data_IF_214236716449
#
_entry.id   IF_214236716449
#
_cell.length_a   1.000
_cell.length_b   1.000
_cell.length_c   1.000
_cell.angle_alpha   90.00
_cell.angle_beta   90.00
_cell.angle_gamma   90.00
#
_symmetry.space_group_name_H-M   'P 1'
#
loop_
_entity.id
_entity.type
_entity.pdbx_description
1 polymer ?
#
# COMPACT_ATOMS: atom_id res chain seq x y z
N UNK A 1 6.73 -12.37 -16.07
CA UNK A 1 6.24 -12.40 -14.62
C UNK A 1 6.14 -10.46 -14.44
N UNK A 2 4.76 -10.79 -14.14
CA UNK A 2 3.82 -9.55 -13.86
C UNK A 2 3.94 -9.45 -12.43
N UNK A 3 4.47 -8.23 -11.89
CA UNK A 3 3.98 -7.65 -10.79
C UNK A 3 2.75 -6.70 -10.51
N UNK A 4 2.02 -6.45 -9.48
CA UNK A 4 0.47 -5.82 -9.59
C UNK A 4 1.01 -4.86 -7.98
N UNK A 5 0.66 -3.75 -7.92
CA UNK A 5 0.72 -3.09 -6.74
C UNK A 5 -0.65 -2.73 -6.28
N UNK A 6 -0.54 -3.33 -5.30
CA UNK A 6 -1.87 -2.61 -4.70
C UNK A 6 -2.15 -2.01 -3.38
N UNK A 7 -3.05 -0.60 -3.42
CA UNK A 7 -3.77 -0.40 -1.94
C UNK A 7 -5.14 -1.04 -2.06
N UNK A 8 -5.55 -1.27 -1.10
CA UNK A 8 -6.98 -1.08 -0.37
C UNK A 8 -7.65 -0.15 0.63
N UNK A 9 -8.33 0.53 0.55
CA UNK A 9 -8.58 1.86 1.55
C UNK A 9 -10.16 1.72 2.31
N UNK A 10 -10.44 2.05 3.24
CA UNK A 10 -11.96 2.27 3.77
C UNK A 10 -12.88 3.09 3.40
N UNK A 11 -12.54 4.05 2.21
CA UNK A 11 -13.15 4.65 1.48
C UNK A 11 -12.65 4.73 0.10
N UNK A 12 -13.87 4.93 -0.93
CA UNK A 12 -13.67 5.13 -2.41
C UNK A 12 -12.90 6.44 -2.36
N UNK A 13 -12.13 6.24 -3.46
CA UNK A 13 -11.17 7.61 -4.17
C UNK A 13 -12.34 7.59 -5.27
N UNK A 14 -12.90 9.05 -4.79
CA UNK A 14 -13.49 9.13 -6.45
C UNK A 14 -13.41 9.85 -7.24
N UNK A 15 -11.94 10.43 -7.64
CA UNK A 15 -11.51 10.54 -8.69
C UNK A 15 -11.66 9.58 -9.58
N UNK A 16 -11.44 8.01 -8.99
CA UNK A 16 -11.39 6.93 -10.02
C UNK A 16 -12.69 6.54 -10.68
N UNK A 17 -13.73 7.06 -10.19
CA UNK A 17 -14.78 6.70 -10.55
C UNK A 17 -15.65 7.56 -11.60
N UNK A 18 -15.16 8.39 -12.23
CA UNK A 18 -15.58 9.41 -12.82
C UNK A 18 -15.08 9.22 -14.54
N UNK A 19 -15.34 8.83 -15.69
CA UNK A 19 -15.32 7.82 -17.07
C UNK A 19 -14.12 9.06 -17.57
N UNK A 20 -13.69 7.91 -18.34
CA UNK A 20 -12.40 8.29 -18.90
C UNK A 20 -11.19 8.81 -18.08
N UNK A 21 -10.15 8.24 -17.42
CA UNK A 21 -9.13 8.51 -16.90
C UNK A 21 -8.14 7.73 -17.39
N UNK A 22 -6.91 8.35 -17.48
CA UNK A 22 -5.19 7.82 -17.64
C UNK A 22 -4.75 8.06 -16.48
N UNK A 23 -5.41 7.64 -14.64
CA UNK A 23 -4.93 7.72 -13.86
C UNK A 23 -3.94 6.85 -13.56
N UNK A 24 -3.12 6.50 -12.47
CA UNK A 24 -2.03 5.60 -12.30
C UNK A 24 -2.72 4.42 -11.38
N UNK A 25 -3.92 4.94 -11.21
CA UNK A 25 -4.36 3.74 -10.43
C UNK A 25 -5.88 3.53 -11.27
N UNK A 26 -6.10 1.87 -10.90
CA UNK A 26 -7.27 0.72 -11.57
C UNK A 26 -8.21 0.48 -10.58
N UNK A 27 -9.38 0.28 -10.57
CA UNK A 27 -10.51 -0.57 -9.49
C UNK A 27 -9.88 -1.56 -9.40
N UNK A 28 -9.56 -2.89 -8.30
CA UNK A 28 -9.54 -3.91 -7.77
C UNK A 28 -10.86 -4.61 -8.05
N UNK A 29 -11.56 -4.67 -8.52
CA UNK A 29 -12.62 -5.15 -9.37
C UNK A 29 -12.34 -5.78 -10.71
N UNK A 30 -11.64 -5.07 -11.01
CA UNK A 30 -10.62 -5.67 -12.73
C UNK A 30 -9.60 -6.80 -12.41
N UNK A 31 -9.50 -6.63 -11.09
CA UNK A 31 -8.03 -7.57 -10.55
C UNK A 31 -8.10 -8.64 -10.17
N UNK A 32 -8.74 -9.30 -9.06
CA UNK A 32 -9.39 -10.50 -8.72
C UNK A 32 -9.73 -10.47 -7.42
N UNK A 33 -10.47 -11.78 -7.16
CA UNK A 33 -11.41 -11.32 -5.79
C UNK A 33 -11.14 -12.11 -4.48
N UNK A 34 -9.64 -12.76 -4.72
CA UNK A 34 -9.00 -13.49 -3.69
C UNK A 34 -8.05 -12.75 -3.07
N UNK A 35 -8.00 -11.52 -2.59
CA UNK A 35 -6.55 -10.73 -2.44
C UNK A 35 -6.40 -10.83 -0.74
N UNK A 36 -5.47 -11.05 -0.14
CA UNK A 36 -5.29 -10.52 1.16
C UNK A 36 -6.14 -9.45 2.01
N UNK A 37 -6.57 -8.68 1.09
CA UNK A 37 -6.96 -7.46 1.98
C UNK A 37 -7.99 -7.52 3.23
N UNK A 38 -8.02 -6.56 3.92
CA UNK A 38 -9.52 -6.28 5.04
C UNK A 38 -10.07 -4.98 4.39
N UNK A 39 -9.53 -4.65 3.57
CA UNK A 39 -10.44 -3.50 3.45
C UNK A 39 -11.34 -3.62 1.82
N UNK A 40 -12.35 -2.66 1.91
CA UNK A 40 -13.68 -2.97 0.47
C UNK A 40 -13.38 -2.45 -0.33
N UNK A 41 -12.58 -1.25 -0.53
CA UNK A 41 -11.92 -0.67 -2.01
C UNK A 41 -10.50 -0.67 -2.06
N UNK A 42 -10.51 -1.68 -3.34
CA UNK A 42 -9.26 -1.89 -3.93
C UNK A 42 -9.10 -1.68 -5.05
N UNK A 43 -7.78 -1.14 -5.51
CA UNK A 43 -7.18 -0.10 -6.50
C UNK A 43 -5.43 -0.71 -6.96
N UNK A 44 -5.79 -1.45 -8.16
CA UNK A 44 -4.23 -1.37 -8.81
C UNK A 44 -3.61 -0.34 -8.85
N UNK A 45 -2.21 0.14 -8.47
CA UNK A 45 -1.58 1.12 -8.43
C UNK A 45 -0.08 1.29 -9.67
N UNK A 46 0.31 2.01 -10.21
CA UNK A 46 1.60 2.05 -10.72
C UNK A 46 2.10 3.11 -10.25
N UNK A 47 2.69 3.72 -9.46
CA UNK A 47 3.51 3.98 -8.69
C UNK A 47 5.54 3.60 -8.21
N UNK A 48 6.09 4.51 -7.93
CA UNK A 48 7.27 4.63 -7.31
C UNK A 48 6.84 5.00 -5.95
N UNK A 49 7.70 4.01 -5.05
CA UNK A 49 7.96 4.01 -3.41
C UNK A 49 7.52 5.36 -2.90
N UNK A 50 8.70 6.47 -3.53
CA UNK A 50 8.77 7.74 -3.08
C UNK A 50 7.25 8.47 -3.72
N UNK A 51 6.45 8.17 -4.42
CA UNK A 51 5.02 8.97 -5.03
C UNK A 51 3.74 8.36 -3.80
N UNK A 52 4.21 7.16 -4.08
CA UNK A 52 2.97 6.48 -2.85
C UNK A 52 3.24 7.17 -1.35
N UNK A 53 4.29 6.95 -1.04
CA UNK A 53 4.69 7.73 0.14
C UNK A 53 3.77 9.36 0.46
N UNK A 54 3.57 9.66 -0.83
CA UNK A 54 3.57 11.12 -1.34
C UNK A 54 2.06 11.36 -1.40
N UNK A 55 1.72 10.48 -2.30
CA UNK A 55 0.34 10.36 -2.65
C UNK A 55 -0.44 10.21 -1.06
N UNK A 56 -0.06 9.22 -0.45
CA UNK A 56 -1.02 8.27 0.21
C UNK A 56 -0.65 9.81 2.01
N UNK A 57 0.38 10.33 2.09
CA UNK A 57 0.23 11.53 3.01
C UNK A 57 -0.81 12.37 2.37
N UNK A 58 -0.92 12.93 1.65
CA UNK A 58 -2.12 13.70 1.12
C UNK A 58 -3.40 13.78 0.68
N UNK A 59 -3.85 12.16 0.11
CA UNK A 59 -4.94 11.14 0.63
C UNK A 59 -5.45 11.27 1.66
N UNK A 60 -4.60 10.36 2.76
CA UNK A 60 -5.28 9.71 4.07
C UNK A 60 -5.52 10.67 5.11
N UNK A 61 -6.73 10.91 5.35
CA UNK A 61 -7.39 11.73 6.70
C UNK A 61 -6.72 11.23 8.14
N UNK A 62 -6.86 12.08 8.95
CA UNK A 62 -6.78 11.14 10.57
C UNK A 62 -7.80 10.53 10.99
N UNK A 63 -7.31 9.45 11.27
CA UNK A 63 -8.08 8.08 11.43
C UNK A 63 -8.37 6.87 10.44
N UNK A 64 -7.48 7.44 9.38
CA UNK A 64 -7.46 6.56 7.85
C UNK A 64 -6.37 5.60 8.23
N UNK A 65 -7.06 4.52 7.40
CA UNK A 65 -6.15 2.94 6.97
C UNK A 65 -6.14 2.70 5.64
N UNK A 66 -5.05 2.54 5.40
CA UNK A 66 -4.54 1.80 3.84
C UNK A 66 -3.53 0.70 4.20
N UNK A 67 -4.58 -0.62 3.60
CA UNK A 67 -3.49 -1.83 3.09
C UNK A 67 -2.95 -1.64 2.03
N UNK A 68 -1.37 -2.19 1.45
CA UNK A 68 -0.72 -2.04 0.96
C UNK A 68 -0.07 -3.47 0.47
N UNK A 69 0.05 -4.13 -0.77
CA UNK A 69 0.60 -5.17 -0.85
C UNK A 69 0.85 -5.23 -2.73
N UNK A 70 1.92 -6.01 -3.14
CA UNK A 70 2.52 -6.46 -4.42
C UNK A 70 2.17 -7.66 -4.49
N UNK A 71 1.42 -8.04 -5.52
CA UNK A 71 1.05 -9.38 -5.96
C UNK A 71 1.92 -9.73 -7.12
N UNK A 72 2.81 -10.96 -7.29
CA UNK A 72 2.75 -11.32 -8.41
C UNK A 72 2.40 -12.52 -8.80
N UNK A 73 2.00 -12.27 -10.43
CA UNK A 73 1.56 -13.62 -11.20
C UNK A 73 2.99 -14.42 -11.60
N UNK A 74 2.89 -15.37 -11.05
CA UNK A 74 4.16 -16.78 -11.45
C UNK A 74 3.06 -17.43 -12.86
N UNK A 75 4.31 -18.35 -13.05
CA UNK A 75 3.59 -19.02 -14.30
C UNK A 75 2.18 -20.15 -13.79
N UNK A 76 1.61 -20.24 -15.54
CA UNK A 76 0.41 -20.77 -15.01
C UNK A 76 -1.01 -20.51 -13.77
N UNK A 77 -1.09 -19.02 -13.58
CA UNK A 77 -1.52 -18.65 -12.46
C UNK A 77 -1.25 -19.06 -11.42
N UNK A 78 -0.35 -19.56 -10.86
CA UNK A 78 0.40 -19.63 -9.58
C UNK A 78 0.62 -18.71 -9.00
N UNK A 79 0.54 -17.74 -7.54
CA UNK A 79 1.08 -16.51 -7.19
C UNK A 79 2.29 -16.84 -6.72
N UNK A 80 3.56 -15.87 -6.57
CA UNK A 80 4.78 -16.16 -6.31
C UNK A 80 4.86 -15.20 -5.03
N UNK A 81 3.81 -14.64 -4.66
CA UNK A 81 3.41 -13.76 -3.51
C UNK A 81 2.55 -14.14 -2.33
N UNK A 82 3.20 -14.29 -1.09
CA UNK A 82 2.49 -15.28 0.11
C UNK A 82 2.71 -14.07 0.82
N UNK A 83 1.75 -14.19 1.96
CA UNK A 83 1.23 -13.35 3.05
C UNK A 83 1.62 -14.11 4.82
N UNK A 84 2.95 -13.65 4.97
CA UNK A 84 3.56 -14.22 5.94
C UNK A 84 2.98 -12.80 7.11
N UNK A 85 2.61 -12.83 8.34
CA UNK A 85 1.88 -11.66 8.79
C UNK A 85 3.11 -11.37 9.82
N UNK A 86 4.00 -12.10 10.16
CA UNK A 86 5.06 -11.97 11.09
C UNK A 86 5.94 -10.79 10.46
N UNK A 87 5.95 -10.80 8.82
CA UNK A 87 6.99 -9.56 8.14
C UNK A 87 5.87 -8.62 7.66
N UNK A 88 4.64 -8.60 8.68
CA UNK A 88 4.18 -7.07 8.18
C UNK A 88 4.32 -5.92 8.47
N UNK A 89 4.36 -5.20 7.97
CA UNK A 89 4.52 -3.35 8.62
C UNK A 89 3.54 -2.55 8.74
N UNK A 90 3.48 -1.84 9.68
CA UNK A 90 2.27 -0.63 10.03
C UNK A 90 3.46 0.94 10.15
N UNK A 91 2.99 1.82 9.23
CA UNK A 91 3.12 3.12 9.17
C UNK A 91 2.44 4.02 9.08
N UNK A 92 2.85 4.74 10.46
CA UNK A 92 1.97 5.88 10.71
C UNK A 92 2.10 7.53 10.21
N UNK A 93 1.74 7.52 9.52
CA UNK A 93 1.90 8.79 8.80
C UNK A 93 1.72 10.06 9.08
N UNK A 94 1.32 10.22 10.25
CA UNK A 94 0.93 11.17 11.43
C UNK A 94 2.31 11.13 13.29
N UNK A 95 2.39 10.24 13.20
CA UNK A 95 2.95 10.08 14.39
C UNK A 95 4.75 9.68 13.99
N UNK A 96 4.36 9.59 12.78
CA UNK A 96 5.80 9.16 11.40
C UNK A 96 6.26 8.15 12.33
N UNK A 97 5.82 7.33 12.50
CA UNK A 97 6.96 5.77 12.99
C UNK A 97 6.89 4.70 12.05
N UNK A 98 7.82 3.84 11.86
CA UNK A 98 7.76 2.86 11.27
C UNK A 98 7.54 1.29 11.97
N UNK A 99 7.01 0.09 11.76
CA UNK A 99 7.27 -0.65 12.81
C UNK A 99 7.34 -2.10 11.51
N UNK A 100 8.01 -2.68 11.89
CA UNK A 100 8.65 -4.57 11.06
C UNK A 100 8.62 -5.59 12.06
N UNK A 101 9.12 -6.52 12.02
CA UNK A 101 9.77 -7.69 12.49
C UNK A 101 10.35 -7.44 13.10
N UNK A 102 10.83 -6.46 13.15
CA UNK A 102 12.72 -6.25 14.35
C UNK A 102 12.46 -5.15 15.20
N UNK A 103 11.24 -4.49 15.04
CA UNK A 103 10.96 -3.20 15.96
C UNK A 103 10.28 -2.11 15.74
N UNK A 104 10.05 -1.01 16.27
CA UNK A 104 9.35 0.01 16.12
C UNK A 104 10.50 1.33 16.31
N UNK A 105 10.52 2.14 15.40
CA UNK A 105 11.37 3.00 14.84
C UNK A 105 10.55 4.44 14.64
N UNK A 106 10.99 5.46 15.00
CA UNK A 106 10.48 6.62 15.03
C UNK A 106 11.72 7.20 13.98
N UNK A 107 10.59 7.99 13.00
CA UNK A 107 11.16 8.81 11.56
C UNK A 107 11.59 9.82 12.08
N UNK A 108 12.88 10.26 11.77
CA UNK A 108 12.62 11.95 11.41
C UNK A 108 11.79 12.83 11.11
N UNK A 109 11.49 13.58 12.24
CA UNK A 109 10.27 14.56 11.78
C UNK A 109 10.46 15.47 10.23
N UNK A 110 11.67 15.61 10.30
CA UNK A 110 12.30 16.90 9.44
C UNK A 110 12.50 15.82 7.74
N UNK A 111 12.74 14.78 7.49
CA UNK A 111 12.88 14.20 6.85
C UNK A 111 12.24 12.96 6.39
N UNK A 112 10.92 13.04 7.40
CA UNK A 112 10.85 11.56 7.65
C UNK A 112 10.38 10.91 5.90
N UNK A 113 9.85 11.42 5.11
CA UNK A 113 9.76 10.61 3.31
C UNK A 113 10.83 10.29 3.03
N UNK A 114 11.70 11.09 3.18
CA UNK A 114 13.38 10.41 2.94
C UNK A 114 13.69 8.79 3.49
N UNK A 115 13.59 9.27 5.31
CA UNK A 115 13.78 7.96 5.69
C UNK A 115 13.00 6.82 5.43
N UNK A 116 11.63 6.98 5.03
CA UNK A 116 10.55 5.94 4.77
C UNK A 116 11.03 5.23 3.37
N UNK A 117 11.43 6.07 2.83
CA UNK A 117 11.73 6.19 1.02
C UNK A 117 13.11 4.79 1.68
N UNK A 118 13.81 5.22 2.19
CA UNK A 118 15.04 4.35 2.68
C UNK A 118 14.65 2.85 2.80
N UNK A 119 13.34 2.61 3.47
CA UNK A 119 13.42 1.08 3.89
C UNK A 119 12.25 0.92 3.19
N UNK A 120 12.14 -0.37 3.44
CA UNK A 120 11.09 -1.83 2.71
C UNK A 120 9.18 -1.20 2.97
N UNK A 121 8.94 -0.40 2.07
CA UNK A 121 7.50 0.18 2.29
C UNK A 121 6.30 -1.01 1.47
N UNK A 122 7.01 -1.71 0.77
CA UNK A 122 6.23 -2.80 -0.26
C UNK A 122 6.26 -3.85 -0.14
N UNK A 123 6.22 -5.13 -0.15
CA UNK A 123 6.28 -6.63 -0.60
C UNK A 123 6.00 -7.75 -0.86
N UNK A 124 6.65 -8.77 -1.59
CA UNK A 124 5.69 -9.61 -2.39
C UNK A 124 5.21 -10.78 -0.92
N UNK A 125 5.94 -10.31 0.37
CA UNK A 125 5.64 -11.51 1.12
C UNK A 125 4.74 -10.98 2.20
N UNK A 126 3.89 -9.90 2.50
CA UNK A 126 3.40 -9.50 3.38
C UNK A 126 3.04 -8.02 3.17
N UNK A 127 1.36 -7.12 4.03
CA UNK A 127 0.76 -6.59 3.41
C UNK A 127 1.34 -5.23 4.33
N UNK A 128 2.20 -4.16 4.10
CA UNK A 128 1.85 -3.12 4.68
C UNK A 128 0.42 -2.17 5.08
N UNK A 129 0.47 -1.96 6.14
CA UNK A 129 -0.94 -1.17 6.75
C UNK A 129 0.01 0.58 7.33
N UNK A 130 -0.63 1.54 6.10
CA UNK A 130 -0.99 2.43 6.55
C UNK A 130 -1.63 3.43 7.54
N UNK A 131 -1.10 4.34 8.90
CA UNK A 131 -2.23 4.77 9.05
C UNK A 131 -2.06 5.77 9.76
N UNK A 132 -3.26 6.70 9.42
CA UNK A 132 -2.55 8.38 10.20
C UNK A 132 -3.36 8.84 11.29
N UNK A 133 -2.87 8.15 12.66
CA UNK A 133 -3.57 8.57 14.23
C UNK A 133 -2.31 9.13 15.40
#
# INVERSE_FOLDING_TARGET
>A
MTSHYFIATMRAIPEFHEGDNNYSFLSGEAYKEVLPFTLPYVYEVDEDDRELIIFLDDFMQLGDVVEHYIYEEGRNGITLSENFPEEARTINLWKKTYKDQYGAYQLDPKRWREDLSSRTIASKRSVTTFVKI
#
